data_IF_176725266674
#
_entry.id   IF_176725266674
#
_cell.length_a   1.000
_cell.length_b   1.000
_cell.length_c   1.000
_cell.angle_alpha   90.00
_cell.angle_beta   90.00
_cell.angle_gamma   90.00
#
_symmetry.space_group_name_H-M   'P 1'
#
loop_
_entity.id
_entity.type
_entity.pdbx_description
1 polymer ?
#
# COMPACT_ATOMS: atom_id res chain seq x y z
N UNK A 1 -15.11 1.42 3.42
CA UNK A 1 -16.74 1.79 3.43
C UNK A 1 -17.37 2.67 3.02
N UNK A 2 -17.02 4.00 2.14
CA UNK A 2 -17.83 5.05 1.61
C UNK A 2 -19.22 4.26 0.48
N UNK A 3 -19.02 3.43 0.02
CA UNK A 3 -19.87 2.77 -0.81
C UNK A 3 -20.76 1.66 -0.07
N UNK A 4 -20.38 0.96 0.74
CA UNK A 4 -21.20 0.82 1.79
C UNK A 4 -22.08 1.08 3.04
N UNK A 5 -21.69 2.65 3.58
CA UNK A 5 -22.06 3.14 4.40
C UNK A 5 -23.00 4.26 3.50
N UNK A 6 -23.23 4.48 2.34
CA UNK A 6 -23.95 5.81 1.54
C UNK A 6 -25.38 5.16 1.40
N UNK A 7 -25.66 3.48 1.24
CA UNK A 7 -26.87 3.42 1.22
C UNK A 7 -27.50 3.59 2.76
N UNK A 8 -27.02 2.99 4.03
CA UNK A 8 -27.57 3.51 5.16
C UNK A 8 -27.52 4.41 5.89
N UNK A 9 -27.06 5.73 5.43
CA UNK A 9 -27.12 6.66 5.63
C UNK A 9 -27.95 8.09 4.91
N UNK A 10 -28.65 8.71 6.30
CA UNK A 10 -29.60 9.86 5.17
C UNK A 10 -28.59 10.95 4.59
N UNK A 11 -27.50 11.35 5.21
CA UNK A 11 -26.40 12.17 4.33
C UNK A 11 -25.01 11.74 4.58
N UNK A 12 -23.70 11.97 3.38
CA UNK A 12 -22.62 11.58 4.24
C UNK A 12 -22.20 12.74 3.15
N UNK A 13 -20.95 12.82 4.02
CA UNK A 13 -19.92 14.05 3.95
C UNK A 13 -18.67 13.16 3.84
N UNK A 14 -17.97 13.64 2.64
CA UNK A 14 -16.68 12.73 2.08
C UNK A 14 -15.39 13.72 2.01
N UNK A 15 -15.10 14.16 3.06
CA UNK A 15 -14.21 15.05 2.84
C UNK A 15 -12.48 14.22 2.45
N UNK A 16 -12.11 14.96 1.57
CA UNK A 16 -11.25 14.58 0.64
C UNK A 16 -9.52 15.59 0.30
N UNK A 17 -8.93 15.55 0.48
CA UNK A 17 -7.95 16.57 0.67
C UNK A 17 -7.05 16.33 -0.77
N UNK A 18 -7.14 15.32 -0.95
CA UNK A 18 -6.50 14.67 -2.26
C UNK A 18 -7.25 13.38 -2.86
N UNK A 19 -7.56 13.59 -4.78
CA UNK A 19 -8.16 12.25 -4.62
C UNK A 19 -7.09 11.59 -5.43
N UNK A 20 -7.82 10.33 -5.21
CA UNK A 20 -6.65 8.67 -5.23
C UNK A 20 -6.89 8.21 -6.70
N UNK A 21 -6.20 7.94 -6.88
CA UNK A 21 -6.04 7.07 -8.52
C UNK A 21 -7.17 5.65 -7.69
N UNK A 22 -8.12 5.18 -8.74
CA UNK A 22 -8.86 4.07 -8.25
C UNK A 22 -9.22 3.52 -9.97
N UNK A 23 -8.66 2.04 -9.55
CA UNK A 23 -8.94 1.57 -11.06
C UNK A 23 -10.43 0.43 -11.14
N UNK A 24 -10.46 -0.53 -11.72
CA UNK A 24 -11.79 -1.93 -11.65
C UNK A 24 -10.97 -2.32 -11.00
N UNK A 25 -12.06 -3.31 -10.35
CA UNK A 25 -11.37 -4.32 -9.44
C UNK A 25 -12.16 -5.57 -10.26
N UNK A 26 -11.57 -6.59 -11.32
CA UNK A 26 -11.82 -7.94 -11.42
C UNK A 26 -11.97 -8.96 -10.52
N UNK A 27 -13.49 -8.30 -9.90
CA UNK A 27 -14.19 -9.32 -9.09
C UNK A 27 -15.14 -10.70 -9.88
N UNK A 28 -14.60 -12.06 -9.98
CA UNK A 28 -15.21 -12.94 -10.17
C UNK A 28 -15.45 -14.02 -9.41
N UNK A 29 -16.33 -14.38 -9.16
CA UNK A 29 -16.89 -15.89 -8.36
C UNK A 29 -15.97 -16.68 -9.15
N UNK A 30 -15.28 -17.78 -7.86
CA UNK A 30 -15.04 -18.88 -8.62
C UNK A 30 -16.38 -20.06 -9.30
N UNK A 31 -16.31 -20.55 -9.70
CA UNK A 31 -17.30 -21.77 -9.94
C UNK A 31 -17.32 -22.55 -9.28
N UNK A 32 -18.26 -23.87 -9.29
CA UNK A 32 -18.48 -24.65 -8.41
C UNK A 32 -17.42 -25.96 -8.76
N UNK A 33 -17.27 -26.14 -10.39
CA UNK A 33 -16.21 -26.92 -10.93
C UNK A 33 -14.73 -26.07 -10.62
N UNK A 34 -14.56 -25.13 -10.25
CA UNK A 34 -13.26 -24.50 -10.25
C UNK A 34 -12.57 -24.38 -8.57
N UNK A 35 -14.11 -24.33 -7.49
CA UNK A 35 -13.75 -24.81 -6.45
C UNK A 35 -13.58 -26.30 -5.81
N UNK A 36 -13.94 -27.16 -7.09
CA UNK A 36 -13.66 -29.31 -7.16
C UNK A 36 -12.16 -29.12 -7.62
N UNK A 37 -11.76 -28.51 -8.42
CA UNK A 37 -10.66 -28.65 -8.95
C UNK A 37 -9.34 -28.13 -7.79
N UNK A 38 -9.64 -26.84 -7.36
CA UNK A 38 -8.83 -26.40 -6.18
C UNK A 38 -8.48 -27.44 -5.00
N UNK A 39 -9.92 -28.42 -4.67
CA UNK A 39 -9.53 -29.32 -3.77
C UNK A 39 -8.88 -30.38 -3.97
N UNK A 40 -9.26 -30.69 -5.00
CA UNK A 40 -8.77 -31.85 -5.88
C UNK A 40 -7.37 -32.48 -6.06
N UNK A 41 -6.84 -30.52 -6.41
CA UNK A 41 -5.47 -31.10 -7.31
C UNK A 41 -4.63 -29.81 -7.14
N UNK A 42 -3.26 -30.61 -6.47
CA UNK A 42 -2.63 -29.38 -6.24
C UNK A 42 -1.78 -28.65 -7.26
N UNK A 43 -1.70 -29.28 -8.57
CA UNK A 43 -1.19 -28.52 -9.93
C UNK A 43 -1.97 -27.70 -10.52
N UNK A 44 -3.48 -27.89 -10.24
CA UNK A 44 -4.12 -27.14 -10.40
C UNK A 44 -4.05 -25.88 -9.73
N UNK A 45 -4.21 -25.75 -8.31
CA UNK A 45 -4.03 -24.92 -7.76
C UNK A 45 -2.06 -23.62 -7.95
N UNK A 46 -1.07 -24.98 -8.62
CA UNK A 46 0.09 -24.40 -8.40
C UNK A 46 -0.47 -23.32 -10.16
N UNK A 47 -0.86 -24.09 -11.00
CA UNK A 47 -0.85 -23.00 -12.28
C UNK A 47 -1.77 -21.93 -12.31
N UNK A 48 -2.90 -22.13 -11.10
CA UNK A 48 -3.61 -21.08 -11.23
C UNK A 48 -3.01 -19.95 -10.48
N UNK A 49 -1.94 -20.18 -9.15
CA UNK A 49 -1.03 -18.99 -8.37
C UNK A 49 0.06 -18.60 -9.18
N UNK A 50 0.51 -19.42 -9.96
CA UNK A 50 1.40 -19.15 -11.07
C UNK A 50 0.73 -17.90 -12.20
N UNK A 51 0.13 -18.30 -12.54
CA UNK A 51 -1.08 -17.27 -12.94
C UNK A 51 -1.41 -16.13 -12.27
N UNK A 52 -1.79 -15.99 -11.81
CA UNK A 52 -2.13 -14.73 -10.84
C UNK A 52 -0.32 -13.74 -10.56
N UNK A 53 -0.15 -14.70 -9.79
CA UNK A 53 1.77 -14.18 -9.52
C UNK A 53 2.22 -13.55 -11.13
N UNK A 54 2.11 -13.64 -11.99
CA UNK A 54 2.39 -12.78 -13.92
C UNK A 54 1.53 -12.48 -13.91
N UNK A 55 0.38 -12.35 -13.54
CA UNK A 55 -0.65 -11.09 -13.74
C UNK A 55 -0.55 -9.96 -13.11
N UNK A 56 -0.26 -10.24 -12.04
CA UNK A 56 0.15 -9.05 -11.25
C UNK A 56 1.81 -8.48 -11.32
N UNK A 57 2.58 -9.25 -11.40
CA UNK A 57 3.92 -9.09 -11.83
C UNK A 57 3.78 -8.16 -12.92
N UNK A 58 3.48 -8.28 -14.03
CA UNK A 58 3.29 -7.58 -15.37
C UNK A 58 3.15 -6.21 -14.99
N UNK A 59 2.27 -5.76 -13.90
CA UNK A 59 2.41 -4.51 -13.23
C UNK A 59 3.07 -3.58 -13.01
N UNK A 60 3.91 -3.80 -12.91
CA UNK A 60 5.15 -3.45 -12.65
C UNK A 60 5.82 -2.87 -13.64
N UNK A 61 5.23 -3.06 -15.08
CA UNK A 61 6.03 -2.32 -16.22
C UNK A 61 5.88 -1.06 -16.46
N UNK A 62 4.23 -0.73 -16.63
CA UNK A 62 4.01 0.77 -16.27
C UNK A 62 4.87 1.34 -15.15
N UNK A 63 4.55 0.74 -14.36
CA UNK A 63 5.50 1.40 -12.51
C UNK A 63 6.64 2.08 -13.27
N UNK A 64 7.37 0.79 -13.55
CA UNK A 64 8.69 1.86 -13.92
C UNK A 64 9.19 2.14 -15.13
N UNK A 65 8.21 2.68 -16.32
CA UNK A 65 8.18 3.00 -17.33
C UNK A 65 7.21 3.78 -17.34
N UNK A 66 7.06 5.47 -17.17
CA UNK A 66 6.94 6.42 -16.86
C UNK A 66 5.97 6.83 -18.23
N UNK A 67 6.47 6.33 -19.33
CA UNK A 67 5.63 5.99 -20.83
C UNK A 67 4.44 5.45 -20.96
N UNK A 68 4.50 4.41 -20.96
CA UNK A 68 3.47 3.16 -20.59
C UNK A 68 2.46 3.71 -19.48
N UNK A 69 2.92 4.37 -18.52
CA UNK A 69 1.88 4.73 -17.29
C UNK A 69 0.98 5.87 -17.52
N UNK A 70 1.54 6.58 -18.40
CA UNK A 70 0.77 8.04 -19.02
C UNK A 70 -0.76 7.38 -19.64
N UNK A 71 -0.62 6.30 -20.43
CA UNK A 71 -1.40 5.58 -21.07
C UNK A 71 -2.29 4.91 -20.35
N UNK A 72 -2.06 4.19 -19.40
CA UNK A 72 -2.78 3.36 -17.75
C UNK A 72 -3.61 5.05 -17.41
N UNK A 73 -3.04 6.23 -17.07
CA UNK A 73 -3.98 6.98 -16.41
C UNK A 73 -4.99 7.96 -17.16
N UNK A 74 -4.67 7.70 -18.58
CA UNK A 74 -5.44 7.91 -19.45
C UNK A 74 -7.12 7.43 -19.48
N UNK A 75 -6.36 6.03 -19.43
CA UNK A 75 -7.50 5.35 -19.07
C UNK A 75 -8.14 5.26 -17.98
N UNK A 76 -7.90 5.30 -16.93
CA UNK A 76 -8.01 5.29 -15.60
C UNK A 76 -9.21 6.86 -15.60
N UNK A 77 -8.84 8.09 -16.31
CA UNK A 77 -9.18 9.50 -16.26
C UNK A 77 -10.70 8.74 -17.12
N UNK A 78 -10.57 8.25 -18.20
CA UNK A 78 -11.71 8.37 -19.04
C UNK A 78 -12.72 6.97 -18.05
N UNK A 79 -12.25 6.55 -17.39
CA UNK A 79 -13.37 5.47 -16.44
C UNK A 79 -14.17 6.25 -15.07
N UNK A 80 -12.91 7.21 -14.50
CA UNK A 80 -13.90 8.44 -13.72
C UNK A 80 -14.84 9.18 -14.63
N UNK A 81 -14.39 9.22 -15.67
CA UNK A 81 -15.68 10.11 -16.58
C UNK A 81 -16.79 9.42 -17.03
N UNK A 82 -16.74 8.00 -17.44
CA UNK A 82 -17.68 7.12 -17.56
C UNK A 82 -18.65 6.93 -16.15
N UNK A 83 -17.83 6.75 -15.17
CA UNK A 83 -18.63 6.61 -14.08
C UNK A 83 -19.22 7.94 -12.89
N UNK A 84 -18.93 8.77 -13.31
CA UNK A 84 -19.21 10.26 -12.29
C UNK A 84 -20.16 10.91 -13.79
N UNK A 85 -21.68 10.99 -13.30
CA UNK A 85 -22.19 11.49 -14.38
C UNK A 85 -21.61 13.40 -14.49
N UNK A 86 -21.60 14.13 -12.92
CA UNK A 86 -21.26 15.25 -13.13
C UNK A 86 -19.87 15.58 -13.47
N UNK A 87 -19.65 16.73 -14.69
CA UNK A 87 -18.03 16.86 -15.33
C UNK A 87 -17.55 17.15 -13.89
N UNK A 88 -17.88 18.39 -13.03
CA UNK A 88 -16.99 19.09 -12.18
C UNK A 88 -17.06 18.23 -10.72
N UNK A 89 -17.59 17.10 -10.33
CA UNK A 89 -17.47 16.17 -9.39
C UNK A 89 -16.57 15.13 -10.43
N UNK A 90 -16.60 14.42 -11.22
CA UNK A 90 -15.72 13.96 -12.13
C UNK A 90 -14.05 14.08 -11.97
N UNK A 91 -13.67 15.85 -12.25
CA UNK A 91 -12.50 16.51 -12.17
C UNK A 91 -12.20 16.64 -10.87
N UNK A 92 -12.46 16.71 -10.06
CA UNK A 92 -12.44 16.96 -8.23
C UNK A 92 -12.14 15.26 -7.82
N UNK A 93 -12.69 14.45 -8.23
CA UNK A 93 -12.11 12.94 -8.33
C UNK A 93 -10.95 12.51 -9.18
N UNK A 94 -10.52 13.11 -9.88
CA UNK A 94 -9.46 13.12 -10.58
C UNK A 94 -8.12 13.26 -10.20
N UNK A 95 -6.83 12.66 -9.45
CA UNK A 95 -5.90 12.92 -9.13
C UNK A 95 -5.32 14.18 -10.07
N UNK A 96 -4.84 15.14 -9.57
CA UNK A 96 -3.43 16.00 -10.02
C UNK A 96 -1.85 15.64 -9.88
N UNK A 97 -1.96 13.99 -9.64
CA UNK A 97 0.07 13.60 -9.47
C UNK A 97 -0.42 12.37 -10.50
N UNK A 98 0.53 12.14 -11.03
CA UNK A 98 1.30 10.62 -11.80
C UNK A 98 0.83 9.33 -10.86
N UNK A 99 0.05 8.71 -11.77
CA UNK A 99 -0.66 7.72 -11.39
C UNK A 99 0.82 6.58 -10.94
N UNK A 100 0.96 6.06 -9.71
CA UNK A 100 1.90 5.07 -9.35
C UNK A 100 2.86 5.55 -8.15
N UNK A 101 2.40 6.98 -7.84
CA UNK A 101 3.45 7.94 -7.14
C UNK A 101 2.80 7.74 -5.86
N UNK A 102 1.78 7.18 -5.66
CA UNK A 102 0.88 6.73 -4.47
C UNK A 102 0.06 5.44 -4.60
N UNK A 103 -0.42 4.97 -4.17
CA UNK A 103 -1.36 3.96 -3.92
C UNK A 103 -2.05 4.14 -4.40
N UNK A 104 -2.58 3.01 -5.77
CA UNK A 104 -3.48 2.76 -6.50
C UNK A 104 -4.62 1.77 -6.05
N UNK A 105 -5.54 2.29 -5.65
CA UNK A 105 -6.96 2.17 -5.22
C UNK A 105 -7.64 0.88 -6.55
N UNK A 106 -8.32 -0.17 -5.61
CA UNK A 106 -9.01 -0.92 -6.94
C UNK A 106 -10.61 -1.04 -6.64
N UNK A 107 -11.48 -0.12 -6.91
CA UNK A 107 -12.95 -0.63 -6.82
C UNK A 107 -13.81 -0.04 -7.72
N UNK A 108 -15.32 -1.02 -7.84
CA UNK A 108 -15.65 -0.73 -8.79
C UNK A 108 -17.49 0.03 -8.76
N UNK A 109 -17.22 0.14 -7.31
CA UNK A 109 -18.79 0.73 -6.43
C UNK A 109 -18.02 2.60 -6.04
N UNK A 110 -17.00 2.45 -5.96
CA UNK A 110 -16.54 3.74 -5.35
C UNK A 110 -16.82 5.16 -5.87
N UNK A 111 -16.79 5.11 -7.64
CA UNK A 111 -16.83 6.79 -8.00
C UNK A 111 -18.46 6.60 -8.50
N UNK A 112 -19.34 5.20 -8.79
CA UNK A 112 -20.72 5.29 -8.99
C UNK A 112 -21.63 5.85 -7.82
N UNK A 113 -20.92 5.67 -6.29
CA UNK A 113 -21.50 6.17 -5.17
C UNK A 113 -21.51 7.65 -5.07
N UNK A 114 -20.75 8.34 -5.68
CA UNK A 114 -20.90 9.73 -5.64
C UNK A 114 -21.98 10.45 -6.75
N UNK A 115 -22.71 9.50 -7.19
CA UNK A 115 -24.03 9.66 -8.39
C UNK A 115 -25.39 10.23 -7.16
N UNK A 116 -25.13 9.62 -5.93
CA UNK A 116 -26.26 9.30 -5.15
C UNK A 116 -26.64 10.81 -4.83
N UNK A 117 -27.53 11.04 -4.38
CA UNK A 117 -28.11 12.08 -4.03
C UNK A 117 -27.98 12.83 -2.17
N UNK A 118 -27.55 11.92 -1.67
CA UNK A 118 -27.31 11.61 -0.68
C UNK A 118 -25.93 12.01 0.07
N UNK A 119 -24.68 12.17 -1.10
CA UNK A 119 -23.73 11.75 -0.97
C UNK A 119 -22.70 13.48 -1.74
N UNK A 120 -22.00 13.73 -0.87
CA UNK A 120 -21.49 15.19 -0.68
C UNK A 120 -19.76 15.12 -0.36
N UNK A 121 -19.40 15.34 -1.73
CA UNK A 121 -17.72 15.55 -1.54
C UNK A 121 -17.16 16.46 -1.09
N UNK A 122 -16.26 16.81 -0.06
CA UNK A 122 -16.11 17.74 0.39
C UNK A 122 -14.67 18.17 0.12
N UNK A 123 -13.94 19.06 -0.95
CA UNK A 123 -12.55 19.53 -0.98
C UNK A 123 -12.01 20.74 -0.79
N UNK A 124 -13.25 21.18 0.59
CA UNK A 124 -12.71 22.45 1.43
C UNK A 124 -11.89 21.89 2.26
N UNK A 125 -10.60 22.53 2.94
CA UNK A 125 -9.85 22.45 3.89
C UNK A 125 -11.17 22.24 5.21
N UNK A 126 -11.07 21.40 6.32
CA UNK A 126 -11.84 21.65 7.48
C UNK A 126 -11.07 22.68 8.08
N UNK A 127 -11.71 23.69 9.18
CA UNK A 127 -11.17 24.81 9.85
C UNK A 127 -11.07 24.08 11.55
N UNK A 128 -12.61 24.00 11.26
CA UNK A 128 -12.89 22.76 12.48
C UNK A 128 -13.75 21.89 12.85
N UNK A 129 -13.77 21.26 14.26
CA UNK A 129 -14.89 20.34 14.27
C UNK A 129 -15.05 20.57 15.96
N UNK A 130 -16.97 20.77 15.34
CA UNK A 130 -17.85 21.59 16.81
C UNK A 130 -18.48 20.06 17.30
N UNK A 131 -19.15 20.75 18.29
CA UNK A 131 -20.16 19.21 19.16
C UNK A 131 -21.00 18.93 18.04
N UNK A 132 -21.44 19.51 17.15
CA UNK A 132 -22.53 19.19 16.23
C UNK A 132 -22.59 19.00 14.42
N UNK A 133 -21.03 19.00 14.38
CA UNK A 133 -20.27 19.20 12.77
C UNK A 133 -19.41 19.37 12.71
N UNK A 134 -18.56 19.82 11.45
CA UNK A 134 -17.28 20.62 10.81
C UNK A 134 -17.46 21.51 10.26
N UNK A 135 -16.92 22.65 10.10
CA UNK A 135 -16.69 24.05 9.89
C UNK A 135 -15.90 23.53 8.75
N UNK A 136 -15.79 24.25 7.33
CA UNK A 136 -14.87 24.08 6.48
C UNK A 136 -14.30 25.40 6.01
N UNK A 137 -13.15 25.67 5.47
CA UNK A 137 -12.74 27.31 4.97
C UNK A 137 -13.45 27.98 4.39
N UNK A 138 -14.69 27.28 3.44
CA UNK A 138 -15.59 28.20 2.99
C UNK A 138 -16.73 29.01 3.94
N UNK A 139 -16.42 28.62 5.21
CA UNK A 139 -17.67 29.07 6.31
C UNK A 139 -19.15 28.29 6.14
N UNK A 140 -19.15 27.18 5.74
CA UNK A 140 -20.29 26.23 5.80
C UNK A 140 -19.55 24.80 6.91
N UNK A 141 -20.64 24.92 7.70
CA UNK A 141 -21.13 24.05 8.75
C UNK A 141 -22.04 22.86 8.14
N UNK A 142 -21.66 21.25 8.28
CA UNK A 142 -22.06 20.39 8.20
C UNK A 142 -22.44 19.85 9.21
N UNK A 143 -23.44 19.51 9.46
CA UNK A 143 -24.04 18.98 10.81
C UNK A 143 -23.67 17.65 10.74
N UNK A 144 -23.27 16.75 11.85
CA UNK A 144 -23.20 15.17 11.47
C UNK A 144 -23.40 14.44 12.80
N UNK A 145 -23.66 13.13 12.81
CA UNK A 145 -23.64 12.98 13.87
C UNK A 145 -22.86 11.18 14.37
N UNK A 146 -22.28 11.53 13.52
CA UNK A 146 -20.96 10.15 13.51
C UNK A 146 -20.11 11.06 12.42
N UNK A 147 -18.58 10.99 12.86
CA UNK A 147 -17.54 10.93 12.49
C UNK A 147 -16.83 10.23 12.10
N UNK A 148 -16.07 9.55 11.14
CA UNK A 148 -15.33 8.33 10.67
C UNK A 148 -13.58 9.21 10.18
N UNK A 149 -12.72 8.59 10.84
CA UNK A 149 -11.36 8.99 10.96
C UNK A 149 -10.66 8.21 9.68
N UNK A 150 -10.48 8.68 8.62
CA UNK A 150 -9.74 7.51 7.32
C UNK A 150 -8.36 8.24 7.26
N UNK A 151 -7.71 9.33 8.14
CA UNK A 151 -6.24 9.82 8.18
C UNK A 151 -5.19 8.77 7.56
N UNK A 152 -5.40 7.73 7.60
CA UNK A 152 -4.22 6.83 7.52
C UNK A 152 -3.17 6.69 8.53
N UNK A 153 -2.58 6.14 7.88
CA UNK A 153 -1.45 5.40 9.03
C UNK A 153 -0.20 5.54 9.16
N UNK A 154 0.86 6.00 10.27
CA UNK A 154 1.87 6.44 10.06
C UNK A 154 2.80 5.01 9.59
N UNK A 155 3.68 5.37 8.28
CA UNK A 155 3.95 4.29 7.96
C UNK A 155 5.97 4.33 8.04
N UNK A 156 6.40 5.33 8.57
CA UNK A 156 7.85 5.54 9.02
C UNK A 156 8.75 4.44 10.02
N UNK A 157 9.54 3.88 9.96
CA UNK A 157 9.31 2.31 10.86
C UNK A 157 10.33 3.31 12.18
N UNK A 158 11.13 4.51 11.81
CA UNK A 158 11.66 4.91 13.10
C UNK A 158 10.77 5.53 14.24
N UNK A 159 9.24 6.20 13.69
CA UNK A 159 8.33 6.17 14.92
C UNK A 159 7.73 5.03 15.79
N UNK A 160 8.24 3.24 14.90
CA UNK A 160 7.80 2.77 15.75
C UNK A 160 8.85 2.42 16.45
N UNK A 161 10.10 2.59 16.63
CA UNK A 161 11.31 2.60 16.92
C UNK A 161 11.51 3.23 18.39
N UNK A 162 10.64 4.26 18.66
CA UNK A 162 10.08 5.06 19.60
C UNK A 162 9.18 3.99 21.04
N UNK A 163 8.80 3.01 20.90
CA UNK A 163 8.54 2.63 21.97
C UNK A 163 9.08 0.91 22.41
N UNK A 164 10.09 0.61 21.52
CA UNK A 164 11.13 -0.51 22.06
C UNK A 164 12.62 -0.11 21.64
N UNK A 165 13.43 -0.68 22.44
CA UNK A 165 15.08 -0.54 22.25
C UNK A 165 15.41 -1.88 21.12
N UNK A 166 16.20 -1.68 20.85
CA UNK A 166 16.66 -2.61 19.82
C UNK A 166 18.54 -2.00 19.65
N UNK A 167 19.18 -2.81 20.10
CA UNK A 167 20.65 -2.70 20.42
C UNK A 167 21.60 -3.63 19.37
N UNK A 168 22.59 -2.81 18.72
CA UNK A 168 23.23 -4.17 18.04
C UNK A 168 24.63 -4.04 18.73
N UNK A 169 25.46 -4.37 17.77
CA UNK A 169 27.25 -4.53 18.54
C UNK A 169 27.72 -2.89 18.43
N UNK A 170 28.43 -3.22 19.42
CA UNK A 170 29.05 -1.95 20.04
C UNK A 170 28.20 -0.94 20.72
N UNK A 171 26.69 -1.50 21.19
CA UNK A 171 25.88 -0.40 21.03
C UNK A 171 24.78 0.43 20.63
N UNK A 172 24.94 0.19 19.62
CA UNK A 172 24.35 0.62 18.41
C UNK A 172 22.87 0.62 18.79
N UNK A 173 22.33 1.92 18.85
CA UNK A 173 20.49 1.56 18.62
C UNK A 173 20.27 1.90 17.19
N UNK A 174 19.25 1.00 17.43
CA UNK A 174 18.43 0.69 15.35
C UNK A 174 17.87 2.39 15.20
N UNK A 175 17.51 2.88 15.92
CA UNK A 175 16.65 4.42 16.05
C UNK A 175 18.17 5.42 15.75
N UNK A 176 18.87 5.32 15.94
CA UNK A 176 20.64 5.61 15.64
C UNK A 176 20.71 5.70 14.57
N UNK A 177 20.86 4.17 14.06
CA UNK A 177 21.39 3.76 12.98
C UNK A 177 20.80 4.41 11.82
N UNK A 178 18.97 4.55 11.84
CA UNK A 178 18.06 5.17 11.06
C UNK A 178 17.81 5.97 11.17
N UNK A 179 18.28 7.29 11.59
CA UNK A 179 18.11 8.75 12.06
C UNK A 179 17.72 9.41 10.75
N UNK A 180 18.81 9.11 9.43
CA UNK A 180 18.74 10.15 8.14
C UNK A 180 17.51 9.14 7.46
N UNK A 181 17.24 7.77 7.23
CA UNK A 181 16.78 7.45 6.62
C UNK A 181 16.71 5.95 7.40
N UNK A 182 15.16 4.66 7.12
CA UNK A 182 15.29 3.29 7.33
C UNK A 182 16.30 2.73 6.22
N UNK A 183 17.14 1.99 6.72
CA UNK A 183 17.85 0.79 5.66
C UNK A 183 18.20 -0.34 6.10
N UNK A 184 17.80 -1.40 4.96
CA UNK A 184 18.02 -2.74 5.38
C UNK A 184 18.46 -3.11 3.27
N UNK A 185 19.24 -4.47 4.18
CA UNK A 185 19.61 -5.73 3.15
C UNK A 185 18.33 -6.48 2.59
N UNK A 186 17.22 -6.14 1.05
CA UNK A 186 15.90 -6.63 0.72
C UNK A 186 15.13 -6.60 1.66
N UNK A 187 15.00 -5.58 2.80
CA UNK A 187 14.28 -5.25 3.70
C UNK A 187 14.53 -6.54 4.84
N UNK A 188 15.15 -7.46 4.89
CA UNK A 188 15.40 -8.69 6.09
C UNK A 188 16.71 -8.44 7.40
N UNK A 189 17.50 -7.75 6.53
CA UNK A 189 18.73 -7.57 7.71
C UNK A 189 19.24 -6.54 7.52
N UNK A 190 19.69 -5.72 8.81
CA UNK A 190 20.65 -4.34 9.12
C UNK A 190 21.98 -4.34 9.26
N UNK A 191 22.82 -3.79 8.99
CA UNK A 191 24.58 -4.08 9.03
C UNK A 191 24.11 -3.68 10.73
N UNK A 192 24.96 -3.96 11.31
CA UNK A 192 25.31 -3.75 12.82
C UNK A 192 24.34 -4.55 13.97
N UNK A 193 23.33 -5.66 12.92
CA UNK A 193 22.18 -6.26 13.86
C UNK A 193 22.33 -7.31 13.68
N UNK A 194 23.29 -8.39 14.36
CA UNK A 194 23.42 -9.79 14.05
C UNK A 194 22.34 -10.19 14.53
N UNK A 195 21.67 -11.32 13.61
CA UNK A 195 20.57 -12.29 14.04
C UNK A 195 19.25 -11.75 14.01
N UNK A 196 19.29 -10.33 13.81
CA UNK A 196 18.67 -9.34 13.49
C UNK A 196 17.79 -9.65 12.04
N UNK A 197 16.31 -9.82 12.15
CA UNK A 197 15.71 -10.57 10.91
C UNK A 197 14.45 -9.37 10.78
N UNK A 198 14.33 -9.07 9.83
CA UNK A 198 12.42 -8.30 9.49
C UNK A 198 12.15 -8.80 8.36
N UNK A 199 10.63 -8.61 8.15
CA UNK A 199 9.55 -9.37 6.94
C UNK A 199 8.76 -8.02 6.49
N UNK A 200 8.94 -7.38 5.72
CA UNK A 200 8.98 -6.29 4.78
C UNK A 200 9.27 -5.12 5.31
N UNK A 201 10.50 -5.02 5.37
CA UNK A 201 11.41 -3.96 6.19
C UNK A 201 11.56 -3.04 5.21
N UNK A 202 12.49 -1.97 5.24
CA UNK A 202 12.14 -1.02 4.72
C UNK A 202 12.80 -1.36 3.06
N UNK A 203 12.15 -0.34 2.20
CA UNK A 203 12.27 -0.77 0.68
C UNK A 203 11.69 -2.05 -0.08
N UNK A 204 10.75 -2.41 0.95
CA UNK A 204 9.75 -3.53 0.35
C UNK A 204 8.68 -3.60 0.11
N UNK A 205 8.35 -2.53 0.38
CA UNK A 205 6.46 -2.35 0.25
C UNK A 205 6.33 -2.47 -1.35
N UNK A 206 5.86 -3.12 -1.78
CA UNK A 206 5.17 -3.15 -3.18
C UNK A 206 3.38 -3.18 -3.37
N UNK A 207 3.55 -2.34 -4.57
CA UNK A 207 2.32 -1.46 -4.54
C UNK A 207 1.65 -2.80 -5.75
N UNK A 208 1.97 -3.27 -6.27
CA UNK A 208 1.63 -4.28 -7.55
C UNK A 208 1.00 -5.64 -7.25
N UNK A 209 2.39 -6.24 -6.31
CA UNK A 209 2.02 -8.20 -5.90
C UNK A 209 1.74 -7.83 -4.55
N UNK A 210 1.73 -9.39 -4.34
CA UNK A 210 1.48 -9.78 -3.25
C UNK A 210 2.45 -9.64 -1.69
N UNK A 211 1.82 -9.07 -1.13
CA UNK A 211 2.82 -9.21 0.27
C UNK A 211 2.69 -10.23 0.68
N UNK A 212 2.02 -11.11 0.91
CA UNK A 212 2.41 -12.41 1.35
C UNK A 212 3.60 -13.21 0.84
N UNK A 213 3.02 -13.14 -0.61
CA UNK A 213 4.47 -13.72 -1.64
C UNK A 213 5.54 -13.72 -1.31
N UNK A 214 5.98 -11.99 -1.12
CA UNK A 214 7.23 -11.49 -0.69
C UNK A 214 7.68 -12.03 0.89
N UNK A 215 6.52 -12.22 2.14
CA UNK A 215 6.95 -12.50 2.96
C UNK A 215 7.30 -14.11 3.04
N UNK A 216 6.39 -14.95 2.41
CA UNK A 216 6.92 -16.46 1.81
C UNK A 216 8.46 -16.19 1.24
N UNK A 217 8.78 -15.81 0.42
CA UNK A 217 10.42 -15.36 0.08
C UNK A 217 11.19 -15.53 1.41
N UNK A 218 11.05 -14.12 1.72
CA UNK A 218 11.80 -13.49 2.92
C UNK A 218 12.04 -14.72 3.93
N UNK A 219 11.25 -15.22 4.48
CA UNK A 219 11.17 -16.13 5.21
C UNK A 219 11.95 -17.29 5.34
N UNK A 220 11.56 -17.82 3.73
CA UNK A 220 12.57 -18.73 3.07
C UNK A 220 14.23 -18.40 2.95
N UNK A 221 14.31 -17.23 2.99
CA UNK A 221 15.71 -17.15 3.10
C UNK A 221 15.91 -16.69 4.42
N UNK A 222 15.03 -16.15 5.03
CA UNK A 222 16.19 -16.34 6.58
C UNK A 222 16.33 -17.67 7.59
N UNK A 223 15.09 -18.52 6.95
CA UNK A 223 15.04 -20.00 7.45
C UNK A 223 16.87 -20.97 6.83
N UNK A 224 17.02 -20.52 5.59
CA UNK A 224 18.82 -20.87 5.08
C UNK A 224 19.76 -19.98 5.84
N UNK A 225 19.52 -18.53 6.34
CA UNK A 225 20.32 -18.37 7.05
C UNK A 225 20.57 -18.71 8.73
N UNK A 226 19.33 -18.99 9.16
CA UNK A 226 19.39 -20.28 10.47
C UNK A 226 19.72 -21.41 10.39
N UNK A 227 19.45 -22.14 8.88
CA UNK A 227 20.26 -23.20 8.94
C UNK A 227 21.52 -23.02 8.74
N UNK A 228 22.12 -22.14 8.11
CA UNK A 228 23.88 -21.65 8.29
C UNK A 228 24.49 -21.53 9.16
N UNK A 229 23.41 -21.11 9.64
CA UNK A 229 24.34 -20.77 11.45
C UNK A 229 24.22 -22.01 12.27
N UNK A 230 23.38 -22.71 12.95
CA UNK A 230 23.40 -24.26 12.61
C UNK A 230 24.42 -25.19 12.20
N UNK A 231 24.36 -25.21 11.34
CA UNK A 231 25.49 -25.83 10.44
C UNK A 231 26.59 -25.65 10.53
N UNK A 232 26.88 -23.94 10.69
CA UNK A 232 28.18 -23.79 10.67
C UNK A 232 29.16 -24.03 12.10
N UNK A 233 27.99 -23.89 12.98
CA UNK A 233 28.48 -23.88 14.75
C UNK A 233 28.26 -22.52 14.94
N UNK A 234 28.27 -21.32 14.60
CA UNK A 234 28.52 -20.11 14.44
C UNK A 234 27.39 -19.29 15.49
N UNK A 235 27.81 -18.16 16.18
CA UNK A 235 27.00 -18.16 17.10
C UNK A 235 25.68 -16.39 16.56
N UNK A 236 26.47 -16.14 15.11
CA UNK A 236 25.77 -15.03 14.57
C UNK A 236 26.22 -14.62 12.87
N UNK A 237 24.95 -14.52 12.60
CA UNK A 237 24.88 -14.07 11.01
C UNK A 237 24.79 -12.61 10.58
N UNK A 238 25.08 -11.52 9.96
CA UNK A 238 25.09 -10.92 9.55
C UNK A 238 25.15 -10.04 8.24
N UNK A 239 24.43 -9.06 7.59
CA UNK A 239 25.02 -8.38 6.71
C UNK A 239 26.03 -7.72 6.48
N UNK A 240 27.28 -7.98 5.74
CA UNK A 240 28.37 -7.40 5.74
C UNK A 240 28.23 -5.46 5.20
N UNK A 241 28.69 -4.89 5.99
CA UNK A 241 28.51 -3.00 5.37
C UNK A 241 28.71 -2.66 3.85
N UNK A 242 29.63 -3.26 3.26
CA UNK A 242 29.66 -2.63 1.89
C UNK A 242 28.54 -3.08 0.75
N UNK A 243 28.27 -4.63 1.57
CA UNK A 243 26.94 -5.14 0.52
C UNK A 243 25.87 -4.56 0.74
N UNK A 244 25.48 -3.96 1.84
CA UNK A 244 24.27 -3.05 2.43
C UNK A 244 24.51 -1.36 1.74
N UNK A 245 25.45 -1.20 1.92
CA UNK A 245 25.81 -0.40 1.77
C UNK A 245 25.51 0.29 -0.12
N UNK A 246 26.28 -1.00 -0.75
CA UNK A 246 26.05 -1.14 -2.11
C UNK A 246 24.62 -1.19 -3.35
N UNK A 247 23.67 -2.07 -1.99
CA UNK A 247 22.20 -2.08 -2.66
C UNK A 247 21.40 -1.03 -2.20
N UNK A 248 22.16 -0.02 -0.97
CA UNK A 248 20.97 1.39 -0.78
C UNK A 248 21.47 2.17 -2.14
N UNK A 249 22.82 2.15 -2.57
CA UNK A 249 23.04 3.53 -3.08
C UNK A 249 22.20 3.14 -4.61
N UNK A 250 22.25 1.78 -5.13
CA UNK A 250 21.40 1.26 -5.93
C UNK A 250 20.08 1.67 -6.08
N UNK A 251 19.29 1.55 -5.03
CA UNK A 251 17.87 1.82 -4.72
C UNK A 251 17.88 3.47 -4.81
N UNK A 252 18.42 4.27 -3.94
CA UNK A 252 18.91 5.68 -4.49
C UNK A 252 18.73 5.80 -5.56
N UNK A 253 19.92 5.52 -6.54
CA UNK A 253 19.91 5.81 -7.82
C UNK A 253 18.73 5.11 -8.86
N UNK A 254 17.58 4.61 -8.35
CA UNK A 254 16.73 3.89 -9.32
C UNK A 254 15.59 4.86 -8.63
N UNK A 255 15.40 5.91 -7.22
CA UNK A 255 14.13 6.49 -7.17
C UNK A 255 14.44 7.94 -7.68
#
# INVERSE_FOLDING_TARGET
YIPEIAPEVKQLYVFQRTAAWVIPRDERKYSQLSKTLFKASNIYRQIHRTRLYWTNESRVVPIVQPQIMKYGQKLAEAFIRFQVKDKELAKKLTPDFVMGCKRILISNKYFPTFNRKNVELVTDAIQEITANGIITKDGKERQIDCLIYGTGFITDPRIYLKHFDCVGRNGIELKQAWKDGAESYYGIATKNFPNLFQLLGPNTILGHNSVIFMIESQVNYILQLIQTVDKTATQAIEIKHDVQDQFNDRVQEQL
#
